data_IF_967820452985
#
_entry.id   IF_967820452985
#
_cell.length_a   1.000
_cell.length_b   1.000
_cell.length_c   1.000
_cell.angle_alpha   90.00
_cell.angle_beta   90.00
_cell.angle_gamma   90.00
#
_symmetry.space_group_name_H-M   'P 1'
#
loop_
_entity.id
_entity.type
_entity.pdbx_description
1 polymer ?
#
# COMPACT_ATOMS: atom_id res chain seq x y z
N UNK A 1 19.79 -6.75 16.23
CA UNK A 1 19.86 -6.87 17.91
C UNK A 1 19.09 -5.28 17.93
N UNK A 2 18.43 -5.18 18.99
CA UNK A 2 17.65 -4.31 19.47
C UNK A 2 18.08 -3.67 20.83
N UNK A 3 18.83 -2.94 20.62
CA UNK A 3 19.79 -2.05 22.37
C UNK A 3 18.60 -1.85 23.40
N UNK A 4 18.19 -2.40 24.19
CA UNK A 4 17.33 -1.85 25.23
C UNK A 4 17.42 -0.24 26.00
N UNK A 5 16.47 0.25 26.03
CA UNK A 5 16.99 1.27 27.06
C UNK A 5 17.63 1.05 27.97
N UNK A 6 17.33 0.33 29.02
CA UNK A 6 18.67 -0.18 30.33
C UNK A 6 19.85 -0.21 29.44
N UNK A 7 20.56 -1.23 28.42
CA UNK A 7 21.49 -1.50 28.37
C UNK A 7 22.18 -0.35 27.82
N UNK A 8 21.40 1.01 26.86
CA UNK A 8 21.71 2.42 26.90
C UNK A 8 21.86 3.10 27.77
N UNK A 9 21.13 2.82 28.78
CA UNK A 9 21.66 3.59 30.50
C UNK A 9 22.81 3.02 31.46
N UNK A 10 23.01 1.55 31.06
CA UNK A 10 23.96 0.99 31.63
C UNK A 10 25.62 1.49 31.22
N UNK A 11 25.18 1.82 29.67
CA UNK A 11 26.43 2.36 28.36
C UNK A 11 26.69 3.63 29.23
N UNK A 12 25.72 4.68 29.45
CA UNK A 12 26.08 6.24 30.15
C UNK A 12 26.78 6.00 31.51
N UNK A 13 26.46 4.82 32.14
CA UNK A 13 26.90 5.20 33.68
C UNK A 13 28.41 4.68 33.25
N UNK A 14 28.46 3.55 32.28
CA UNK A 14 30.00 3.35 32.57
C UNK A 14 31.20 4.36 31.38
N UNK A 15 30.06 4.98 30.38
CA UNK A 15 30.82 6.07 29.62
C UNK A 15 31.05 7.54 30.78
N UNK A 16 30.39 7.35 31.78
CA UNK A 16 30.53 8.56 32.45
C UNK A 16 31.55 8.55 33.83
N UNK A 17 31.55 7.03 33.87
CA UNK A 17 32.58 6.42 34.96
C UNK A 17 34.13 6.86 34.65
N UNK A 18 34.25 6.59 33.05
CA UNK A 18 35.77 6.79 32.44
C UNK A 18 36.14 8.25 31.49
N UNK A 19 34.88 8.55 31.14
CA UNK A 19 35.49 9.81 30.14
C UNK A 19 34.93 10.87 31.13
N UNK A 20 34.18 10.55 32.14
CA UNK A 20 33.44 12.40 32.49
C UNK A 20 32.14 12.72 32.19
N UNK A 21 31.44 13.22 32.96
CA UNK A 21 29.68 13.65 32.42
C UNK A 21 29.65 14.00 31.12
N UNK A 22 30.93 14.94 30.62
CA UNK A 22 30.46 16.25 29.38
C UNK A 22 30.55 15.27 28.19
N UNK A 23 32.03 14.58 28.43
CA UNK A 23 31.92 13.73 27.24
C UNK A 23 31.11 12.52 26.91
N UNK A 24 30.51 11.96 27.88
CA UNK A 24 29.85 10.96 27.86
C UNK A 24 28.42 11.38 27.33
N UNK A 25 28.03 12.70 27.46
CA UNK A 25 26.30 13.13 27.25
C UNK A 25 26.75 13.64 25.87
N UNK A 26 27.51 13.84 25.84
CA UNK A 26 27.97 14.78 23.71
C UNK A 26 28.23 13.05 23.15
N UNK A 27 28.79 11.72 23.77
CA UNK A 27 28.55 10.78 23.00
C UNK A 27 27.13 9.80 22.82
N UNK A 28 26.51 10.10 23.71
CA UNK A 28 24.96 9.42 23.93
C UNK A 28 24.12 10.25 23.50
N UNK A 29 24.04 11.87 23.11
CA UNK A 29 23.48 12.43 21.82
C UNK A 29 23.65 12.36 20.52
N UNK A 30 25.05 11.95 20.28
CA UNK A 30 24.97 10.96 18.53
C UNK A 30 24.67 9.52 18.52
N UNK A 31 24.25 8.69 19.34
CA UNK A 31 23.65 7.45 19.55
C UNK A 31 22.32 7.58 18.58
N UNK A 32 22.02 6.39 18.03
CA UNK A 32 20.69 6.84 17.14
C UNK A 32 19.30 6.28 18.48
N UNK A 33 18.75 6.59 18.73
CA UNK A 33 17.19 6.79 19.86
C UNK A 33 16.91 4.78 19.83
N UNK A 34 16.80 4.64 21.01
CA UNK A 34 15.90 3.41 21.22
C UNK A 34 15.10 2.86 19.31
N UNK A 35 14.73 1.97 19.49
CA UNK A 35 13.53 1.88 18.42
C UNK A 35 14.12 2.09 16.96
N UNK A 36 15.32 2.52 16.89
CA UNK A 36 15.62 2.71 15.25
C UNK A 36 16.10 1.40 14.59
N UNK A 37 16.82 0.25 15.35
CA UNK A 37 16.36 -0.46 13.63
C UNK A 37 14.96 -1.04 13.95
N UNK A 38 14.07 -0.45 14.47
CA UNK A 38 12.55 -1.24 14.46
C UNK A 38 12.12 -0.26 13.33
N UNK A 39 12.61 0.57 12.70
CA UNK A 39 12.08 1.55 11.64
C UNK A 39 12.30 0.77 10.37
N UNK A 40 11.12 0.48 9.88
CA UNK A 40 11.23 -0.53 8.44
C UNK A 40 12.41 0.23 7.50
N UNK A 41 13.11 -0.98 7.36
CA UNK A 41 14.31 -0.86 6.21
C UNK A 41 13.68 -0.83 4.85
N UNK A 42 14.43 -0.01 4.19
CA UNK A 42 14.03 0.06 2.66
C UNK A 42 13.78 -1.59 1.97
N UNK A 43 14.46 -2.32 2.12
CA UNK A 43 14.13 -3.75 1.90
C UNK A 43 12.28 -4.60 2.65
N UNK A 44 12.29 -3.73 4.01
CA UNK A 44 10.78 -4.42 4.35
C UNK A 44 9.67 -3.71 3.43
N UNK A 45 9.68 -2.52 3.20
CA UNK A 45 8.91 -1.67 2.04
C UNK A 45 9.02 -2.42 0.46
N UNK A 46 9.77 -2.87 0.28
CA UNK A 46 9.72 -3.69 -0.97
C UNK A 46 8.87 -4.58 -0.84
N UNK A 47 8.38 -5.27 -0.30
CA UNK A 47 7.74 -6.50 0.11
C UNK A 47 6.05 -5.68 -0.54
N UNK A 48 6.01 -4.14 0.22
CA UNK A 48 4.46 -3.94 0.43
C UNK A 48 4.47 -3.39 -1.11
N UNK A 49 5.07 -2.56 -1.31
CA UNK A 49 5.90 -1.75 -2.95
C UNK A 49 5.05 -3.07 -4.11
N UNK A 50 6.17 -4.21 -4.08
CA UNK A 50 5.50 -5.33 -4.62
C UNK A 50 4.02 -5.39 -4.87
N UNK A 51 3.47 -5.84 -3.65
CA UNK A 51 1.99 -6.26 -3.44
C UNK A 51 0.92 -4.75 -4.01
N UNK A 52 1.66 -3.91 -3.74
CA UNK A 52 0.73 -2.51 -3.94
C UNK A 52 0.82 -2.26 -5.66
N UNK A 53 1.55 -2.71 -6.30
CA UNK A 53 1.78 -2.99 -7.74
C UNK A 53 1.12 -3.93 -8.34
N UNK A 54 1.02 -5.08 -7.83
CA UNK A 54 0.33 -5.85 -8.33
C UNK A 54 -1.17 -5.82 -7.88
N UNK A 55 -1.71 -4.88 -6.86
CA UNK A 55 -2.84 -4.47 -6.70
C UNK A 55 -3.35 -3.83 -8.03
N UNK A 56 -2.82 -2.53 -8.51
CA UNK A 56 -3.10 -1.63 -9.19
C UNK A 56 -2.58 -2.15 -10.67
N UNK A 57 -2.20 -3.55 -10.95
CA UNK A 57 -2.16 -3.77 -12.44
C UNK A 57 -3.88 -4.83 -11.99
N UNK A 58 -4.18 -4.84 -11.23
CA UNK A 58 -5.35 -6.10 -11.27
C UNK A 58 -6.86 -5.20 -11.44
N UNK A 59 -6.67 -4.04 -10.41
CA UNK A 59 -7.55 -3.09 -10.43
C UNK A 59 -7.72 -2.58 -12.20
N UNK A 60 -6.64 -2.00 -13.19
CA UNK A 60 -6.93 -2.11 -14.61
C UNK A 60 -7.25 -3.06 -14.88
N UNK A 61 -7.02 -4.20 -14.85
CA UNK A 61 -7.32 -5.48 -15.22
C UNK A 61 -8.93 -5.63 -15.33
N UNK A 62 -9.76 -5.18 -13.82
CA UNK A 62 -10.93 -5.46 -13.68
C UNK A 62 -11.60 -4.26 -14.83
N UNK A 63 -10.74 -2.74 -14.64
CA UNK A 63 -11.64 -1.47 -15.41
C UNK A 63 -11.78 -2.25 -16.38
N UNK A 64 -10.93 -2.60 -17.60
CA UNK A 64 -10.96 -3.08 -18.56
C UNK A 64 -11.96 -4.36 -18.91
N UNK A 65 -11.71 -4.80 -18.22
CA UNK A 65 -12.70 -6.21 -18.21
C UNK A 65 -14.16 -5.72 -18.21
N UNK A 66 -14.89 -4.46 -16.91
CA UNK A 66 -16.03 -3.74 -16.91
C UNK A 66 -16.20 -3.04 -18.19
N UNK A 67 -15.11 -2.43 -18.87
CA UNK A 67 -15.39 -1.70 -20.06
C UNK A 67 -16.21 -2.06 -21.34
N UNK A 68 -16.03 -3.50 -21.13
CA UNK A 68 -16.23 -4.31 -22.26
C UNK A 68 -17.39 -4.94 -22.45
N UNK A 69 -17.69 -5.58 -20.60
CA UNK A 69 -19.16 -6.01 -20.27
C UNK A 69 -20.20 -4.80 -20.68
N UNK A 70 -19.93 -3.64 -19.96
CA UNK A 70 -20.95 -2.68 -20.47
C UNK A 70 -20.96 -2.29 -21.59
N UNK A 71 -20.15 -2.18 -22.46
CA UNK A 71 -19.99 -2.02 -24.18
C UNK A 71 -21.14 -3.21 -24.63
N UNK A 72 -20.58 -4.41 -23.83
CA UNK A 72 -21.52 -5.19 -24.53
C UNK A 72 -23.04 -5.40 -24.25
N UNK A 73 -23.30 -5.21 -22.55
CA UNK A 73 -24.76 -5.18 -22.56
C UNK A 73 -25.56 -4.32 -23.12
N UNK A 74 -24.54 -2.78 -23.19
CA UNK A 74 -25.19 -1.42 -24.30
C UNK A 74 -26.00 -2.24 -25.49
N UNK A 75 -25.20 -2.62 -25.91
CA UNK A 75 -24.73 -3.33 -27.52
C UNK A 75 -26.50 -3.82 -27.55
N UNK A 76 -26.20 -5.05 -27.25
CA UNK A 76 -27.46 -6.51 -26.63
C UNK A 76 -28.77 -5.53 -25.91
N UNK A 77 -28.88 -4.51 -25.22
CA UNK A 77 -29.97 -3.67 -24.64
C UNK A 77 -30.36 -3.21 -25.82
N UNK A 78 -29.83 -2.15 -26.51
CA UNK A 78 -30.63 -1.46 -27.63
C UNK A 78 -31.06 -2.51 -28.79
N UNK A 79 -30.06 -3.84 -28.80
CA UNK A 79 -30.80 -4.61 -30.40
C UNK A 79 -31.99 -4.84 -30.27
N UNK A 80 -32.18 -5.44 -28.51
CA UNK A 80 -33.37 -6.10 -27.95
C UNK A 80 -34.65 -4.97 -27.94
N UNK A 81 -34.23 -3.75 -27.94
CA UNK A 81 -35.41 -2.96 -28.04
C UNK A 81 -35.60 -2.61 -29.12
N UNK A 82 -34.83 -2.28 -30.16
CA UNK A 82 -34.99 -2.21 -31.67
C UNK A 82 -36.06 -3.37 -31.89
N UNK A 83 -35.74 -4.71 -31.78
CA UNK A 83 -36.76 -5.55 -31.96
C UNK A 83 -37.79 -5.88 -31.55
N UNK A 84 -38.39 -5.36 -30.26
CA UNK A 84 -39.61 -5.17 -29.55
C UNK A 84 -39.99 -4.49 -30.05
N UNK A 85 -39.83 -3.15 -30.72
CA UNK A 85 -40.23 -2.18 -31.64
C UNK A 85 -40.61 -2.80 -32.68
N UNK A 86 -40.00 -3.08 -33.36
CA UNK A 86 -40.31 -4.25 -34.66
C UNK A 86 -41.47 -4.82 -34.58
N UNK A 87 -41.95 -6.33 -33.64
CA UNK A 87 -42.54 -6.98 -33.38
C UNK A 87 -43.84 -6.05 -33.06
N UNK A 88 -43.80 -4.87 -32.36
CA UNK A 88 -45.10 -3.96 -32.08
C UNK A 88 -45.71 -4.02 -33.18
N UNK A 89 -44.93 -3.31 -34.41
CA UNK A 89 -45.40 -2.39 -35.34
C UNK A 89 -45.95 -3.42 -36.18
N UNK A 90 -45.61 -4.76 -36.79
CA UNK A 90 -45.88 -5.86 -37.24
C UNK A 90 -47.09 -6.55 -36.50
N UNK A 91 -47.50 -6.83 -35.38
CA UNK A 91 -48.71 -6.77 -34.73
C UNK A 91 -49.71 -5.67 -35.07
N UNK A 92 -49.77 -4.25 -35.17
CA UNK A 92 -50.20 -3.56 -34.84
C UNK A 92 -50.63 -3.05 -36.66
N UNK A 93 -49.86 -3.98 -37.52
CA UNK A 93 -50.63 -3.83 -39.09
C UNK A 93 -51.08 -4.98 -39.61
N UNK A 94 -51.14 -6.20 -38.70
CA UNK A 94 -52.39 -7.37 -38.84
C UNK A 94 -53.61 -7.05 -38.37
#
# INVERSE_FOLDING_TARGET
>A
MTISEAARFDMQVGLRSHLGEDVANILMEHLPPSGWSDVARKQDLEQVIFRVSNIEKELSRINGTLKVIIGGVITVSAAIIVLLIQLNQNISSL
#
